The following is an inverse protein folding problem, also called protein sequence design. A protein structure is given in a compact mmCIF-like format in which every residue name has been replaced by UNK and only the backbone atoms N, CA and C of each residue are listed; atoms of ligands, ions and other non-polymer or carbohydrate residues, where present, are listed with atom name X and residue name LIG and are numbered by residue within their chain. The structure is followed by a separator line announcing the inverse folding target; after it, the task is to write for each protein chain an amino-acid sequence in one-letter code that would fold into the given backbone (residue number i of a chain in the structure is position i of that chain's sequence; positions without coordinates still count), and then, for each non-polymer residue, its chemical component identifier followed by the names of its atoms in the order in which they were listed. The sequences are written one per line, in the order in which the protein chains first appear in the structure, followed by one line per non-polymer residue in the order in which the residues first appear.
data_IF_288116084926
#
_entry.id   IF_288116084926
#
_cell.length_a   1.000
_cell.length_b   1.000
_cell.length_c   1.000
_cell.angle_alpha   90.00
_cell.angle_beta   90.00
_cell.angle_gamma   90.00
#
_symmetry.space_group_name_H-M   'P 1'
#
loop_
_entity.id
_entity.type
_entity.pdbx_description
1 polymer ?
#
# COMPACT_ATOMS: atom_id res chain seq x y z
N UNK A 1 20.31 -18.91 4.71
CA UNK A 1 20.04 -17.52 4.17
C UNK A 1 19.19 -17.50 3.26
N UNK A 2 18.07 -16.89 3.10
CA UNK A 2 17.33 -16.96 2.18
C UNK A 2 17.49 -16.10 1.00
N UNK A 3 17.65 -16.16 -0.03
CA UNK A 3 18.27 -15.30 -1.04
C UNK A 3 16.81 -14.76 -1.71
N UNK A 4 16.38 -14.61 -1.78
CA UNK A 4 14.68 -13.60 -2.20
C UNK A 4 13.82 -12.92 -1.67
N UNK A 5 14.33 -11.52 -2.00
CA UNK A 5 13.47 -10.50 -1.01
C UNK A 5 12.02 -10.70 -0.94
N UNK A 6 11.93 -11.61 -1.60
CA UNK A 6 10.39 -12.11 -1.79
C UNK A 6 9.35 -12.99 -0.72
N UNK A 7 8.17 -12.23 0.04
CA UNK A 7 7.05 -13.11 0.28
C UNK A 7 6.79 -14.42 0.28
N UNK A 8 7.43 -14.57 -1.21
CA UNK A 8 6.73 -16.16 -1.66
C UNK A 8 7.05 -17.42 -0.73
N UNK A 9 7.95 -17.39 0.41
CA UNK A 9 8.69 -18.29 1.00
C UNK A 9 7.51 -18.22 2.26
N UNK A 10 7.49 -17.11 2.34
CA UNK A 10 6.31 -16.91 3.55
C UNK A 10 4.85 -17.50 3.30
N UNK A 11 4.71 -17.57 2.25
CA UNK A 11 3.46 -18.06 2.32
C UNK A 11 2.72 -19.62 1.85
N UNK A 12 3.85 -20.37 2.18
CA UNK A 12 3.36 -21.70 2.56
C UNK A 12 2.87 -22.11 4.15
N UNK A 13 2.05 -22.55 3.59
CA UNK A 13 1.24 -23.92 4.24
C UNK A 13 0.45 -23.21 5.42
N UNK A 14 -1.22 -22.86 5.72
CA UNK A 14 -2.01 -22.61 6.50
C UNK A 14 -1.52 -23.33 8.03
N UNK A 15 -0.28 -22.60 8.61
CA UNK A 15 -0.17 -22.75 10.35
C UNK A 15 -1.40 -22.53 10.81
N UNK A 16 -2.12 -23.30 11.28
CA UNK A 16 -3.11 -23.66 12.52
C UNK A 16 -4.38 -22.37 12.57
N UNK A 17 -4.80 -22.49 11.88
CA UNK A 17 -6.72 -22.11 12.02
C UNK A 17 -7.16 -21.50 12.08
N UNK A 18 -6.68 -19.53 11.75
CA UNK A 18 -6.91 -18.46 12.15
C UNK A 18 -6.56 -18.00 10.55
N UNK A 19 -7.92 -17.59 10.04
CA UNK A 19 -7.86 -16.75 8.58
C UNK A 19 -7.44 -15.24 8.97
N UNK A 20 -6.25 -14.90 8.21
CA UNK A 20 -6.56 -13.36 8.69
C UNK A 20 -7.30 -12.64 8.30
N UNK A 21 -7.53 -11.46 8.97
CA UNK A 21 -8.81 -10.55 9.07
C UNK A 21 -8.28 -9.58 8.20
N UNK A 22 -8.45 -8.62 7.18
CA UNK A 22 -8.11 -7.55 6.54
C UNK A 22 -9.41 -6.37 6.22
N UNK A 23 -8.88 -5.46 7.15
CA UNK A 23 -10.10 -4.15 7.14
C UNK A 23 -9.46 -3.64 5.98
N UNK A 24 -10.80 -3.41 4.98
CA UNK A 24 -10.74 -2.42 3.90
C UNK A 24 -11.39 -1.16 4.29
N UNK A 25 -11.15 -0.36 3.81
CA UNK A 25 -11.75 0.65 3.90
C UNK A 25 -12.99 0.89 2.63
N UNK A 26 -14.35 1.22 3.05
CA UNK A 26 -15.46 1.43 2.51
C UNK A 26 -15.25 1.89 1.01
N UNK A 27 -14.53 3.19 0.81
CA UNK A 27 -14.65 3.60 -0.29
C UNK A 27 -13.21 2.92 -1.51
N UNK A 28 -12.81 2.13 -0.52
CA UNK A 28 -11.80 1.38 -1.57
C UNK A 28 -12.54 0.30 -2.06
N UNK A 29 -13.09 -0.55 -1.12
CA UNK A 29 -14.26 -1.55 -1.36
C UNK A 29 -15.05 -1.43 -2.76
N UNK A 30 -15.63 -0.45 -2.56
CA UNK A 30 -16.10 0.42 -4.23
C UNK A 30 -15.32 0.54 -5.22
N UNK A 31 -14.27 1.00 -5.46
CA UNK A 31 -13.65 1.43 -6.73
C UNK A 31 -12.63 -0.33 -6.83
N UNK A 32 -11.90 -1.24 -5.79
CA UNK A 32 -11.20 -2.06 -6.12
C UNK A 32 -12.16 -3.60 -5.63
N UNK A 33 -13.13 -4.03 -5.83
CA UNK A 33 -13.65 -5.19 -5.62
C UNK A 33 -12.84 -6.22 -5.96
N UNK A 34 -12.44 -6.24 -7.34
CA UNK A 34 -11.45 -7.61 -7.56
C UNK A 34 -10.37 -8.14 -6.53
N UNK A 35 -10.36 -6.50 -5.55
CA UNK A 35 -8.90 -7.11 -4.72
C UNK A 35 -9.46 -7.93 -3.24
N UNK A 36 -10.52 -6.87 -2.91
CA UNK A 36 -11.51 -8.13 -1.90
C UNK A 36 -12.11 -9.26 -2.44
N UNK A 37 -12.35 -9.84 -3.23
CA UNK A 37 -12.67 -11.17 -4.13
C UNK A 37 -11.17 -11.94 -4.07
N UNK A 38 -10.30 -11.19 -4.87
CA UNK A 38 -9.11 -12.08 -4.29
C UNK A 38 -8.45 -12.30 -3.29
N UNK A 39 -8.46 -11.54 -2.15
CA UNK A 39 -7.89 -11.63 -0.65
C UNK A 39 -8.72 -12.95 -0.27
N UNK A 40 -10.33 -12.76 -0.40
CA UNK A 40 -11.46 -13.71 0.54
C UNK A 40 -10.93 -15.18 -0.55
N UNK A 41 -10.39 -14.92 -1.71
CA UNK A 41 -10.00 -16.67 -2.08
C UNK A 41 -9.07 -17.32 -1.51
N UNK A 42 -8.05 -16.40 -1.51
CA UNK A 42 -6.71 -16.63 -1.30
C UNK A 42 -6.90 -17.27 0.77
N UNK A 43 -8.07 -16.86 1.28
CA UNK A 43 -8.03 -17.50 2.62
C UNK A 43 -7.97 -16.16 3.58
N UNK A 44 -8.46 -14.74 3.23
CA UNK A 44 -8.50 -14.26 4.32
C UNK A 44 -9.79 -13.70 4.40
N UNK A 45 -9.99 -13.41 5.92
CA UNK A 45 -11.54 -12.88 6.01
C UNK A 45 -11.59 -10.79 5.79
N UNK A 46 -12.15 -10.74 5.01
CA UNK A 46 -12.57 -9.57 4.63
C UNK A 46 -13.61 -8.52 5.22
N UNK A 47 -13.22 -7.94 6.13
CA UNK A 47 -14.23 -6.83 6.48
C UNK A 47 -14.24 -5.32 6.02
N UNK A 48 -14.99 -4.52 5.83
CA UNK A 48 -15.37 -2.98 5.32
C UNK A 48 -15.68 -2.29 6.31
N UNK A 49 -14.85 -1.11 6.38
CA UNK A 49 -15.58 -0.65 7.75
C UNK A 49 -14.97 1.12 7.13
N UNK A 50 -15.65 1.65 7.57
CA UNK A 50 -15.10 3.48 7.21
C UNK A 50 -13.71 3.65 7.73
N UNK A 51 -12.48 4.00 6.92
CA UNK A 51 -10.94 4.02 7.91
C UNK A 51 -10.90 5.98 8.17
N UNK A 52 -10.61 5.89 8.91
CA UNK A 52 -10.02 7.82 9.38
C UNK A 52 -8.91 7.01 8.10
N UNK A 53 -7.96 6.66 8.12
CA UNK A 53 -6.15 6.42 7.56
C UNK A 53 -6.35 5.45 7.20
N UNK A 54 -5.58 5.04 5.71
CA UNK A 54 -5.21 4.11 5.40
C UNK A 54 -6.73 3.22 4.23
N UNK A 55 -6.01 2.31 3.47
CA UNK A 55 -7.39 2.08 2.36
C UNK A 55 -7.28 0.41 3.38
N UNK A 56 -6.25 -0.55 3.82
CA UNK A 56 -6.08 -1.32 4.27
C UNK A 56 -5.48 -1.73 5.72
N UNK A 57 -6.08 -2.13 6.52
CA UNK A 57 -5.46 -2.60 8.06
C UNK A 57 -5.08 -4.10 7.83
N UNK A 58 -4.14 -4.36 8.46
CA UNK A 58 -3.71 -5.73 8.36
C UNK A 58 -3.65 -6.22 9.18
N UNK A 59 -3.24 -5.06 10.65
CA UNK A 59 -3.06 -5.25 12.22
C UNK A 59 -3.08 -4.14 12.86
N UNK A 60 -3.52 -3.98 14.30
CA UNK A 60 -3.34 -2.98 14.93
C UNK A 60 -1.93 -2.17 15.15
N UNK A 61 -0.99 -2.50 13.97
CA UNK A 61 0.46 -1.82 13.87
C UNK A 61 0.75 -1.83 12.25
N UNK A 62 -0.02 -2.36 11.26
CA UNK A 62 0.23 -1.94 10.19
C UNK A 62 -0.87 -1.84 8.84
N UNK A 63 -0.60 -1.58 8.27
CA UNK A 63 -1.92 -0.51 7.19
C UNK A 63 -0.82 -0.60 5.88
N UNK A 64 -1.81 -0.52 4.69
CA UNK A 64 -1.23 -0.51 3.79
C UNK A 64 -2.29 0.80 2.92
N UNK A 65 -1.50 1.83 2.48
CA UNK A 65 -1.68 2.32 1.41
C UNK A 65 -2.18 2.25 0.15
N UNK A 66 -3.06 2.32 -0.70
CA UNK A 66 -2.57 2.00 -2.37
C UNK A 66 -2.88 3.19 -3.01
N UNK A 67 -1.99 3.43 -3.85
CA UNK A 67 -2.24 4.60 -4.71
C UNK A 67 -1.53 3.82 -5.94
N UNK A 68 -2.30 4.60 -7.64
CA UNK A 68 -2.09 4.81 -8.82
C UNK A 68 -1.02 5.42 -8.34
N UNK A 69 0.19 4.90 -10.02
CA UNK A 69 1.44 5.70 -10.11
C UNK A 69 1.03 7.43 -10.57
N UNK A 70 -0.32 7.54 -11.33
CA UNK A 70 -0.64 8.89 -11.65
C UNK A 70 -0.86 10.11 -10.44
N UNK A 71 -1.43 8.84 -9.31
CA UNK A 71 -2.25 9.96 -8.24
C UNK A 71 -1.13 10.66 -7.63
N UNK A 72 0.50 9.09 -7.07
CA UNK A 72 1.57 9.31 -6.77
C UNK A 72 2.28 10.68 -7.23
N UNK A 73 2.06 10.80 -8.45
CA UNK A 73 3.05 11.88 -9.14
C UNK A 73 1.67 13.21 -8.76
N UNK A 74 0.73 13.38 -8.97
CA UNK A 74 -0.16 13.81 -8.73
C UNK A 74 0.00 14.72 -6.77
N UNK A 75 -0.34 13.36 -6.23
CA UNK A 75 0.23 14.36 -4.60
C UNK A 75 1.57 14.93 -4.57
N UNK A 76 2.44 14.35 -5.07
CA UNK A 76 4.17 14.27 -4.80
C UNK A 76 4.22 15.92 -5.08
N UNK A 77 3.79 16.36 -6.50
CA UNK A 77 3.18 17.95 -7.38
C UNK A 77 2.85 18.80 -6.61
N UNK A 78 1.73 18.04 -5.41
CA UNK A 78 1.22 18.84 -4.57
C UNK A 78 1.24 18.90 -3.76
N UNK A 79 2.35 18.30 -3.01
CA UNK A 79 3.17 18.02 -1.78
C UNK A 79 2.32 17.80 -0.51
N UNK A 80 1.44 17.00 -0.63
CA UNK A 80 0.62 16.35 0.35
C UNK A 80 0.83 14.95 0.60
N UNK A 81 1.97 14.06 -0.06
CA UNK A 81 2.04 12.63 -0.35
C UNK A 81 2.60 12.60 1.17
N UNK A 82 3.42 13.29 1.30
CA UNK A 82 4.41 13.04 2.79
C UNK A 82 3.26 13.15 3.64
N UNK A 83 2.69 13.84 3.88
CA UNK A 83 2.10 14.44 5.05
C UNK A 83 0.70 13.38 5.31
N UNK A 84 0.22 12.57 3.83
CA UNK A 84 -0.70 11.75 3.95
C UNK A 84 -0.09 10.48 5.00
N UNK A 85 1.38 9.79 4.17
CA UNK A 85 1.65 8.60 4.36
C UNK A 85 2.28 8.68 5.88
N UNK A 86 3.30 9.83 6.25
CA UNK A 86 3.57 10.11 7.57
C UNK A 86 2.38 10.08 8.81
N UNK A 87 1.59 10.62 8.18
CA UNK A 87 0.32 10.67 9.15
C UNK A 87 -0.77 9.28 9.50
N UNK A 88 0.16 8.47 8.25
CA UNK A 88 -0.15 6.57 8.53
C UNK A 88 0.65 5.83 9.27
N UNK A 89 1.79 6.50 9.05
CA UNK A 89 2.71 5.88 9.82
C UNK A 89 2.79 6.07 11.00
N UNK A 90 1.82 7.26 11.87
CA UNK A 90 2.06 7.58 13.01
C UNK A 90 1.16 6.73 13.96
N UNK A 91 0.13 6.21 13.27
CA UNK A 91 -0.98 6.13 13.77
C UNK A 91 -0.57 4.05 13.65
N UNK A 92 0.49 3.57 12.19
CA UNK A 92 0.43 2.14 12.04
C UNK A 92 2.00 2.00 11.74
N UNK A 93 2.82 1.80 12.86
CA UNK A 93 4.59 2.02 12.93
C UNK A 93 4.80 1.10 11.61
N UNK A 94 4.23 0.20 11.28
CA UNK A 94 4.39 -0.79 9.89
C UNK A 94 3.46 -0.67 8.80
N UNK A 95 3.85 0.53 8.00
CA UNK A 95 2.98 1.58 7.29
C UNK A 95 3.39 1.22 5.57
N UNK A 96 2.96 0.32 4.77
CA UNK A 96 3.53 -0.26 3.37
C UNK A 96 2.57 0.82 2.71
N UNK A 97 2.90 0.43 1.33
CA UNK A 97 2.68 1.56 -0.22
C UNK A 97 2.82 0.87 -1.17
N UNK A 98 1.23 0.31 -1.76
CA UNK A 98 1.76 -0.01 -2.99
C UNK A 98 1.11 0.81 -3.91
N UNK A 99 2.33 1.09 -4.94
CA UNK A 99 1.71 1.69 -6.29
C UNK A 99 1.11 0.57 -7.47
N UNK A 100 0.51 1.01 -7.76
CA UNK A 100 -0.43 0.00 -9.02
C UNK A 100 -0.02 1.20 -10.25
N UNK A 101 -0.02 0.69 -11.35
CA UNK A 101 -0.13 0.83 -12.75
C UNK A 101 1.86 0.76 -13.17
N UNK A 102 1.38 1.56 -14.32
CA UNK A 102 2.89 1.30 -14.93
C UNK A 102 4.00 2.31 -14.87
N UNK A 103 5.28 2.26 -13.94
CA UNK A 103 5.80 2.99 -13.52
C UNK A 103 6.36 3.96 -14.40
N UNK A 104 6.94 3.23 -15.91
CA UNK A 104 7.95 4.44 -16.98
C UNK A 104 6.45 5.14 -17.18
N UNK A 105 5.24 5.49 -16.64
CA UNK A 105 4.55 6.48 -17.21
C UNK A 105 5.21 7.69 -16.47
N UNK A 106 5.63 7.43 -15.64
CA UNK A 106 6.39 8.85 -14.84
C UNK A 106 7.61 9.65 -16.44
N UNK A 107 8.20 9.02 -17.04
CA UNK A 107 8.91 10.26 -18.02
C UNK A 107 7.98 10.39 -19.18
N UNK A 108 6.40 10.78 -18.73
CA UNK A 108 5.54 11.08 -19.76
C UNK A 108 5.08 12.88 -19.45
N UNK A 109 5.36 12.63 -18.05
CA UNK A 109 4.75 13.99 -17.04
C UNK A 109 5.99 14.96 -17.45
N UNK A 110 5.52 16.08 -17.93
CA UNK A 110 6.29 17.39 -18.35
C UNK A 110 6.36 18.24 -17.17
N UNK A 111 5.13 18.03 -16.21
CA UNK A 111 4.89 18.69 -14.76
C UNK A 111 6.29 18.21 -13.26
N UNK A 112 6.78 17.47 -14.00
CA UNK A 112 7.80 16.60 -12.39
C UNK A 112 8.87 15.85 -13.60
N UNK A 113 10.39 15.89 -12.96
CA UNK A 113 11.43 15.08 -13.27
C UNK A 113 11.16 13.66 -13.13
N UNK A 114 11.67 12.83 -13.49
CA UNK A 114 11.51 11.20 -13.10
C UNK A 114 12.41 11.14 -11.45
N UNK A 115 13.47 11.85 -11.40
CA UNK A 115 14.25 11.51 -10.32
C UNK A 115 13.30 12.48 -9.29
N UNK A 116 12.91 13.40 -9.26
CA UNK A 116 11.82 13.82 -8.33
C UNK A 116 11.25 12.92 -7.36
N UNK A 117 10.40 11.74 -8.56
CA UNK A 117 9.54 10.76 -8.13
C UNK A 117 10.68 9.60 -7.36
N UNK A 118 11.26 9.26 -8.27
CA UNK A 118 12.54 8.53 -7.25
C UNK A 118 13.30 8.67 -5.86
N UNK A 119 13.68 9.97 -5.80
CA UNK A 119 13.72 10.68 -4.83
C UNK A 119 13.27 10.34 -3.35
N UNK A 120 11.27 10.84 -3.92
CA UNK A 120 10.39 10.55 -3.03
C UNK A 120 10.32 9.08 -2.98
N UNK A 121 10.12 7.75 -3.78
CA UNK A 121 10.16 6.98 -3.16
C UNK A 121 11.49 6.32 -2.50
N UNK A 122 13.17 6.70 -2.58
CA UNK A 122 13.90 6.67 -1.61
C UNK A 122 13.58 7.12 0.20
N UNK A 123 12.92 8.35 -0.36
CA UNK A 123 12.98 9.13 0.88
C UNK A 123 11.43 8.01 2.03
N UNK A 124 10.77 8.04 1.27
CA UNK A 124 10.01 7.07 1.98
C UNK A 124 10.31 5.73 2.31
N UNK A 125 10.75 4.84 1.71
CA UNK A 125 11.72 3.58 2.26
C UNK A 125 12.60 4.13 3.17
N UNK A 126 13.67 5.05 2.92
CA UNK A 126 14.66 5.57 4.19
C UNK A 126 13.63 5.89 5.82
N UNK A 127 12.48 6.09 5.26
CA UNK A 127 11.52 6.06 6.29
C UNK A 127 10.44 5.44 7.10
N UNK A 128 10.81 4.16 6.58
CA UNK A 128 10.03 3.02 6.94
C UNK A 128 8.73 2.66 6.53
N UNK A 129 8.88 3.22 5.21
CA UNK A 129 7.34 3.23 4.42
C UNK A 129 7.67 2.68 3.23
N UNK A 130 7.57 1.20 3.36
CA UNK A 130 7.91 0.47 2.23
C UNK A 130 7.49 -0.83 2.57
#
# INVERSE_FOLDING_TARGET
MAKDGSLLPYVKDKKSGVEPTIIMDSREASSAKKIATGLTEKGATVKTEVLEKGDYILSDQCAVERKTVNDFVYTLTRRYLFEQLFRLKDVYPKSLIVLEGYLPIIYKYSSIQPQSVWGAMFNLAKNGIA
#
